data_IF_032242584488
#
_entry.id   IF_032242584488
#
_cell.length_a   1.000
_cell.length_b   1.000
_cell.length_c   1.000
_cell.angle_alpha   90.00
_cell.angle_beta   90.00
_cell.angle_gamma   90.00
#
_symmetry.space_group_name_H-M   'P 1'
#
loop_
_entity.id
_entity.type
_entity.pdbx_description
1 polymer ?
#
# COMPACT_ATOMS: atom_id res chain seq x y z
N UNK A 1 3.01 29.82 4.63
CA UNK A 1 2.33 29.09 5.03
C UNK A 1 2.88 27.49 5.21
N UNK A 2 3.31 27.18 6.31
CA UNK A 2 3.87 25.64 5.98
C UNK A 2 2.52 24.95 5.61
N UNK A 3 2.75 24.21 4.16
CA UNK A 3 1.86 22.81 3.45
C UNK A 3 2.10 22.16 4.42
N UNK A 4 1.83 21.33 5.61
CA UNK A 4 1.46 20.28 6.17
C UNK A 4 1.40 19.14 5.04
N UNK A 5 2.23 18.37 4.90
CA UNK A 5 2.25 17.20 3.78
C UNK A 5 1.62 16.35 4.14
N UNK A 6 0.14 16.11 4.83
CA UNK A 6 -0.17 15.10 5.56
C UNK A 6 -0.44 14.33 4.15
N UNK A 7 -0.79 12.78 4.48
CA UNK A 7 -1.61 11.80 3.43
C UNK A 7 -3.11 11.78 3.37
N UNK A 8 -3.68 12.17 4.32
CA UNK A 8 -4.74 12.88 4.22
C UNK A 8 -5.47 13.78 2.92
N UNK A 9 -4.36 14.45 3.02
CA UNK A 9 -4.74 15.73 1.91
C UNK A 9 -4.38 14.97 0.17
N UNK A 10 -3.41 14.12 0.10
CA UNK A 10 -3.02 13.54 -0.72
C UNK A 10 -4.57 12.48 -1.73
N UNK A 11 -4.64 11.86 -0.40
CA UNK A 11 -5.70 10.95 -0.56
C UNK A 11 -7.40 11.76 -1.02
N UNK A 12 -7.53 12.89 -0.97
CA UNK A 12 -8.76 13.44 -1.39
C UNK A 12 -8.73 14.46 -2.35
N UNK A 13 -9.29 14.53 -3.46
CA UNK A 13 -9.22 15.94 -4.63
C UNK A 13 -9.12 17.01 -3.96
N UNK A 14 -8.11 17.20 -3.04
CA UNK A 14 -7.73 18.92 -3.11
C UNK A 14 -7.58 19.47 -3.44
N UNK A 15 -5.96 19.18 -4.21
CA UNK A 15 -5.82 19.69 -5.23
C UNK A 15 -5.84 19.60 -6.98
N UNK A 16 -7.07 18.98 -7.27
CA UNK A 16 -7.92 19.54 -8.06
C UNK A 16 -8.51 20.58 -8.06
N UNK A 17 -8.11 21.63 -9.54
CA UNK A 17 -8.47 22.89 -9.78
C UNK A 17 -10.15 22.94 -9.61
N UNK A 18 -10.89 22.08 -10.17
CA UNK A 18 -11.99 21.68 -10.00
C UNK A 18 -12.62 20.18 -8.98
N UNK A 19 -13.79 20.65 -8.42
CA UNK A 19 -14.07 19.66 -7.11
C UNK A 19 -15.20 18.89 -8.00
N UNK A 20 -14.87 17.40 -7.82
CA UNK A 20 -15.58 16.49 -8.87
C UNK A 20 -16.95 15.97 -8.31
N UNK A 21 -17.25 17.18 -7.10
CA UNK A 21 -18.38 17.16 -6.65
C UNK A 21 -19.54 18.29 -6.62
N UNK A 22 -18.75 19.39 -7.85
CA UNK A 22 -19.06 20.31 -8.10
C UNK A 22 -19.15 21.87 -6.43
N UNK A 23 -18.83 21.02 -5.50
CA UNK A 23 -18.77 22.03 -4.28
C UNK A 23 -17.65 23.15 -4.66
N UNK A 24 -17.72 24.22 -4.20
CA UNK A 24 -16.73 25.31 -3.85
C UNK A 24 -15.69 24.84 -2.66
N UNK A 25 -14.45 25.27 -2.45
CA UNK A 25 -13.72 25.19 -1.50
C UNK A 25 -14.69 25.38 -0.13
N UNK A 26 -14.85 26.64 0.11
CA UNK A 26 -15.68 27.45 1.17
C UNK A 26 -16.97 26.79 1.41
N UNK A 27 -17.18 26.14 0.48
CA UNK A 27 -18.65 25.23 1.43
C UNK A 27 -18.09 23.81 1.70
N UNK A 28 -16.81 23.49 1.06
CA UNK A 28 -16.58 21.87 1.53
C UNK A 28 -16.47 21.49 2.67
N UNK A 29 -16.88 20.97 3.66
CA UNK A 29 -17.17 20.61 5.04
C UNK A 29 -15.24 19.61 4.82
N UNK A 30 -14.77 18.88 3.73
CA UNK A 30 -13.95 17.83 3.90
C UNK A 30 -12.42 18.52 3.44
N UNK A 31 -12.40 20.13 3.86
CA UNK A 31 -11.33 20.66 3.49
C UNK A 31 -10.07 20.05 4.61
N UNK A 32 -10.65 20.34 5.48
CA UNK A 32 -9.70 20.07 7.35
C UNK A 32 -9.22 18.28 7.12
N UNK A 33 -8.32 17.93 7.65
CA UNK A 33 -7.87 16.59 8.01
C UNK A 33 -8.61 15.97 8.90
N UNK A 34 -9.81 16.72 9.93
CA UNK A 34 -10.85 16.02 10.92
C UNK A 34 -12.08 15.52 9.92
N UNK A 35 -12.32 16.50 8.71
CA UNK A 35 -13.48 16.09 7.74
C UNK A 35 -13.07 15.32 6.53
N UNK A 36 -12.06 14.97 6.52
CA UNK A 36 -11.30 14.70 4.86
C UNK A 36 -12.23 13.31 5.11
N UNK A 37 -12.96 12.34 5.46
CA UNK A 37 -13.83 11.15 4.95
C UNK A 37 -15.28 11.79 5.01
N UNK A 38 -15.43 13.32 5.09
CA UNK A 38 -16.59 13.43 4.48
C UNK A 38 -16.59 13.28 3.35
N UNK A 39 -15.67 13.64 2.12
CA UNK A 39 -15.55 14.09 0.68
C UNK A 39 -15.90 12.38 0.24
N UNK A 40 -16.94 12.09 -0.73
CA UNK A 40 -17.28 10.97 -1.24
C UNK A 40 -16.38 10.23 -2.11
N UNK A 41 -15.19 11.01 -2.72
CA UNK A 41 -14.14 11.08 -3.40
C UNK A 41 -12.85 10.67 -2.53
N UNK A 42 -12.49 10.85 -1.47
CA UNK A 42 -11.52 10.50 -0.53
C UNK A 42 -11.45 9.17 -0.27
N UNK A 43 -10.43 8.56 -0.33
CA UNK A 43 -9.68 7.17 0.29
C UNK A 43 -9.00 7.63 1.20
N UNK A 44 -8.93 6.32 1.98
CA UNK A 44 -8.41 6.30 3.62
C UNK A 44 -7.04 5.86 2.77
N UNK A 45 -6.12 6.66 3.60
CA UNK A 45 -4.78 6.30 3.68
C UNK A 45 -4.42 4.86 3.68
N UNK A 46 -5.53 4.27 4.58
CA UNK A 46 -5.27 2.70 4.88
C UNK A 46 -5.10 2.12 3.48
N UNK A 47 -5.19 2.39 2.30
CA UNK A 47 -5.93 1.61 1.02
C UNK A 47 -4.15 1.82 0.18
N UNK A 48 -3.13 3.19 0.71
CA UNK A 48 -1.76 2.81 0.26
C UNK A 48 -1.17 2.11 1.00
N UNK A 49 -1.42 1.93 2.53
CA UNK A 49 -0.99 0.91 3.28
C UNK A 49 -1.40 -0.60 3.01
N UNK A 50 -2.47 -1.08 2.16
CA UNK A 50 -2.63 -2.03 2.12
C UNK A 50 -2.15 -2.56 1.00
N UNK A 51 -1.75 -1.49 -0.16
CA UNK A 51 -1.37 -1.93 -1.64
C UNK A 51 0.29 -2.16 -1.67
N UNK A 52 0.65 -1.24 -0.51
CA UNK A 52 2.17 -1.23 0.21
C UNK A 52 2.47 -2.78 -0.42
N UNK A 53 1.85 -3.67 1.00
CA UNK A 53 1.74 -4.79 1.61
C UNK A 53 1.71 -5.88 0.58
N UNK A 54 0.68 -5.66 -0.41
CA UNK A 54 0.72 -6.24 -1.09
C UNK A 54 1.66 -6.61 -2.26
N UNK A 55 2.59 -5.11 -2.35
CA UNK A 55 3.48 -5.14 -3.47
C UNK A 55 4.61 -6.39 -3.07
N UNK A 56 4.99 -5.37 -1.24
CA UNK A 56 5.87 -6.46 -0.77
C UNK A 56 5.81 -8.28 -1.07
N UNK A 57 4.49 -8.33 -1.31
CA UNK A 57 3.58 -10.32 -1.24
C UNK A 57 4.27 -9.63 -2.38
N UNK A 58 3.55 -9.49 -3.56
CA UNK A 58 4.15 -10.22 -5.01
C UNK A 58 5.14 -9.71 -5.38
N UNK A 59 6.29 -9.10 -5.12
CA UNK A 59 7.78 -9.25 -4.59
C UNK A 59 8.34 -10.67 -3.61
N UNK A 60 7.42 -11.05 -3.34
CA UNK A 60 7.90 -12.56 -2.36
C UNK A 60 8.79 -12.47 -1.43
N UNK A 61 8.62 -11.32 -0.79
CA UNK A 61 9.63 -10.72 0.19
C UNK A 61 8.51 -11.55 1.51
N UNK A 62 9.74 -12.48 2.50
CA UNK A 62 9.80 -13.38 3.18
C UNK A 62 9.13 -12.34 4.31
N UNK A 63 7.88 -13.36 5.34
CA UNK A 63 6.90 -12.65 5.88
C UNK A 63 7.11 -11.76 7.17
N UNK A 64 8.00 -12.68 7.93
CA UNK A 64 9.19 -11.58 8.78
C UNK A 64 9.67 -10.87 8.55
N UNK A 65 10.14 -10.40 7.89
CA UNK A 65 10.79 -9.14 6.60
C UNK A 65 9.78 -8.04 6.83
N UNK A 66 8.70 -8.53 6.13
CA UNK A 66 7.22 -7.48 5.41
C UNK A 66 6.68 -7.18 7.16
N UNK A 67 6.06 -8.49 8.10
CA UNK A 67 5.87 -8.61 8.99
C UNK A 67 6.79 -6.68 9.60
N UNK A 68 8.02 -6.64 9.77
CA UNK A 68 8.85 -6.44 10.84
C UNK A 68 9.05 -4.92 9.97
N UNK A 69 9.32 -4.79 8.80
CA UNK A 69 9.16 -3.60 7.55
C UNK A 69 7.24 -2.63 8.26
N UNK A 70 6.20 -3.77 8.36
CA UNK A 70 4.95 -2.95 7.87
C UNK A 70 4.55 -2.49 9.18
N UNK A 71 5.11 -3.39 10.65
CA UNK A 71 4.30 -3.58 12.06
C UNK A 71 3.24 -3.98 11.56
N UNK A 72 3.18 -5.46 11.42
CA UNK A 72 2.22 -6.26 11.19
C UNK A 72 2.12 -7.60 11.42
N UNK A 73 1.27 -8.22 12.48
CA UNK A 73 1.90 -9.29 12.75
C UNK A 73 1.70 -10.71 12.14
N UNK A 74 2.40 -11.74 11.32
CA UNK A 74 2.07 -12.89 10.64
C UNK A 74 1.06 -13.57 10.49
N UNK A 75 -0.04 -13.37 12.21
CA UNK A 75 -1.31 -14.10 11.97
C UNK A 75 -2.28 -13.01 11.17
N UNK A 76 -1.87 -11.43 11.16
CA UNK A 76 -2.94 -10.62 10.32
C UNK A 76 -2.40 -10.88 8.82
N UNK A 77 -1.13 -11.23 8.46
CA UNK A 77 -0.66 -11.24 7.23
C UNK A 77 -1.10 -12.29 6.82
N UNK A 78 -1.40 -13.30 7.85
CA UNK A 78 -1.94 -14.80 7.27
C UNK A 78 -3.58 -14.80 6.79
N UNK A 79 -4.46 -13.99 7.79
CA UNK A 79 -6.00 -14.06 7.42
C UNK A 79 -6.48 -12.94 6.34
N UNK A 80 -5.10 -12.19 5.44
CA UNK A 80 -5.00 -11.44 4.39
C UNK A 80 -4.40 -11.98 3.52
N UNK A 81 -4.13 -13.53 3.41
CA UNK A 81 -3.39 -13.94 2.83
C UNK A 81 -3.90 -14.95 1.82
N UNK A 82 -5.31 -15.20 1.48
CA UNK A 82 -6.13 -15.76 0.94
C UNK A 82 -6.35 -15.38 -0.02
N UNK A 83 -6.69 -14.14 -0.49
CA UNK A 83 -6.94 -13.35 -1.73
C UNK A 83 -6.60 -13.07 -2.44
N UNK A 84 -5.42 -13.96 -2.89
CA UNK A 84 -3.98 -13.79 -4.28
C UNK A 84 -4.25 -15.15 -4.68
N UNK A 85 -4.73 -15.64 -5.91
CA UNK A 85 -4.53 -16.93 -6.66
C UNK A 85 -3.84 -18.05 -6.13
N UNK A 86 -4.67 -19.44 -5.84
CA UNK A 86 -3.87 -20.82 -5.17
C UNK A 86 -1.99 -20.73 -5.86
N UNK A 87 -1.29 -21.15 -4.67
CA UNK A 87 -0.31 -21.16 -4.62
C UNK A 87 0.64 -22.27 -5.13
N UNK A 88 0.40 -22.77 -6.33
CA UNK A 88 1.12 -24.02 -6.64
C UNK A 88 2.39 -23.79 -7.64
N UNK A 89 2.38 -21.90 -8.29
CA UNK A 89 3.39 -22.02 -9.34
C UNK A 89 4.58 -21.43 -8.92
N UNK A 90 4.15 -20.47 -7.60
CA UNK A 90 5.29 -19.82 -7.50
C UNK A 90 6.55 -20.03 -6.22
N UNK A 91 6.31 -20.62 -6.03
CA UNK A 91 7.67 -21.50 -4.94
C UNK A 91 8.78 -22.14 -6.04
N UNK A 92 8.03 -23.07 -6.86
CA UNK A 92 9.10 -23.99 -8.06
C UNK A 92 10.15 -23.06 -8.91
N UNK A 93 9.45 -21.54 -9.08
CA UNK A 93 10.19 -20.60 -9.77
C UNK A 93 11.92 -20.20 -8.65
N UNK A 94 11.62 -20.03 -7.18
CA UNK A 94 12.50 -19.47 -6.83
C UNK A 94 13.96 -20.46 -6.07
N UNK A 95 13.04 -22.09 -6.08
CA UNK A 95 13.71 -23.27 -5.96
C UNK A 95 15.07 -23.10 -7.18
N UNK A 96 14.34 -23.35 -8.63
CA UNK A 96 15.34 -23.28 -9.84
C UNK A 96 16.40 -22.58 -9.79
N UNK A 97 15.83 -20.78 -9.44
CA UNK A 97 16.60 -19.74 -9.06
C UNK A 97 18.21 -19.86 -7.92
N UNK A 98 17.74 -20.63 -7.22
CA UNK A 98 18.58 -20.43 -6.15
C UNK A 98 19.74 -21.93 -6.63
N UNK A 99 19.04 -22.55 -6.79
CA UNK A 99 19.76 -24.16 -7.36
C UNK A 99 20.32 -23.34 -8.65
N UNK A 100 20.58 -22.76 -9.54
CA UNK A 100 21.17 -21.64 -10.67
C UNK A 100 22.29 -20.84 -10.01
N UNK A 101 21.95 -20.21 -9.00
CA UNK A 101 23.04 -19.50 -8.34
C UNK A 101 24.24 -20.16 -7.45
N UNK A 102 24.99 -21.02 -8.38
CA UNK A 102 26.49 -21.38 -7.68
C UNK A 102 27.49 -20.37 -7.84
N UNK A 103 27.77 -19.76 -6.49
CA UNK A 103 28.73 -19.36 -6.00
C UNK A 103 29.89 -19.49 -6.96
N UNK A 104 30.57 -18.77 -7.64
CA UNK A 104 31.95 -18.43 -8.11
C UNK A 104 32.47 -17.40 -8.04
N UNK A 105 33.10 -17.38 -6.44
CA UNK A 105 34.14 -16.63 -6.17
C UNK A 105 34.99 -17.59 -7.07
N UNK A 106 35.89 -16.56 -8.36
CA UNK A 106 36.95 -16.97 -8.80
C UNK A 106 37.49 -15.81 -9.10
N UNK A 107 38.90 -15.19 -8.89
CA UNK A 107 39.47 -14.57 -8.95
C UNK A 107 39.83 -12.75 -8.78
#
# INVERSE_FOLDING_TARGET
>A
MAHSFDIYRLTRPYYADESPHGRSRDKCEATTNAHASKCPSSVSPHAIRRRSITAHWNGNIPKDVASDRMDVSGVVLDKHHDMAAPKESKNEDRSSLIKSGTLHSKM
#
